data_IF_281958907288
#
_entry.id   IF_281958907288
#
_cell.length_a   1.000
_cell.length_b   1.000
_cell.length_c   1.000
_cell.angle_alpha   90.00
_cell.angle_beta   90.00
_cell.angle_gamma   90.00
#
_symmetry.space_group_name_H-M   'P 1'
#
loop_
_entity.id
_entity.type
_entity.pdbx_description
1 polymer ?
#
# COMPACT_ATOMS: atom_id res chain seq x y z
N UNK A 1 -16.91 15.25 1.02
CA UNK A 1 -16.68 14.42 -0.35
C UNK A 1 -15.22 13.29 0.35
N UNK A 2 -15.64 12.50 0.37
CA UNK A 2 -14.20 11.48 0.70
C UNK A 2 -13.44 11.47 -0.59
N UNK A 3 -12.12 11.64 -0.45
CA UNK A 3 -11.21 11.46 -1.41
C UNK A 3 -10.83 9.65 -1.60
N UNK A 4 -10.54 9.61 -2.73
CA UNK A 4 -9.96 8.38 -3.59
C UNK A 4 -9.03 7.89 -3.04
N UNK A 5 -8.37 8.26 -1.96
CA UNK A 5 -7.32 8.36 -0.79
C UNK A 5 -7.63 7.51 0.30
N UNK A 6 -8.40 8.07 0.70
CA UNK A 6 -9.50 7.64 2.34
C UNK A 6 -10.10 6.12 1.75
N UNK A 7 -11.12 6.56 0.30
CA UNK A 7 -11.63 5.11 0.00
C UNK A 7 -10.62 3.99 -0.35
N UNK A 8 -9.63 4.36 -0.25
CA UNK A 8 -8.52 2.58 -0.77
C UNK A 8 -8.15 2.57 0.76
N UNK A 9 -8.11 3.30 1.09
CA UNK A 9 -7.23 3.60 2.94
C UNK A 9 -8.27 2.76 3.55
N UNK A 10 -9.61 3.04 3.71
CA UNK A 10 -10.51 2.28 4.14
C UNK A 10 -10.82 0.63 3.68
N UNK A 11 -10.44 0.32 2.63
CA UNK A 11 -10.81 -0.76 2.19
C UNK A 11 -9.54 -1.42 2.40
N UNK A 12 -8.26 -1.15 2.46
CA UNK A 12 -7.37 -1.82 2.74
C UNK A 12 -7.25 -1.79 4.05
N UNK A 13 -7.45 -0.70 5.03
CA UNK A 13 -8.11 -1.50 6.51
C UNK A 13 -8.49 -2.23 6.45
N UNK A 14 -9.24 -2.58 6.15
CA UNK A 14 -10.95 -3.55 6.51
C UNK A 14 -10.36 -5.17 6.42
N UNK A 15 -9.13 -5.11 5.77
CA UNK A 15 -8.33 -6.51 5.25
C UNK A 15 -7.80 -7.15 6.07
N UNK A 16 -7.58 -8.53 5.85
CA UNK A 16 -6.94 -9.15 6.92
C UNK A 16 -5.47 -8.84 6.53
N UNK A 17 -4.41 -8.98 7.31
CA UNK A 17 -3.34 -8.53 7.24
C UNK A 17 -2.20 -9.52 6.44
N UNK A 18 -1.36 -9.12 5.46
CA UNK A 18 -0.89 -9.76 4.51
C UNK A 18 -1.82 -10.19 3.24
N UNK A 19 -2.88 -8.90 3.13
CA UNK A 19 -3.62 -9.43 1.74
C UNK A 19 -3.29 -8.33 0.54
N UNK A 20 -2.64 -8.63 -0.60
CA UNK A 20 -2.23 -8.42 -2.19
C UNK A 20 -3.68 -7.67 -2.19
N UNK A 21 -3.29 -6.27 -2.29
CA UNK A 21 -4.15 -5.71 -3.65
C UNK A 21 -3.74 -5.67 -4.81
N UNK A 22 -4.23 -5.33 -5.68
CA UNK A 22 -4.13 -4.76 -7.18
C UNK A 22 -5.06 -3.63 -8.13
N UNK A 23 -4.49 -2.54 -8.63
CA UNK A 23 -4.79 -1.58 -8.79
C UNK A 23 -6.24 -1.51 -9.26
N UNK A 24 -6.43 -2.69 -10.38
CA UNK A 24 -7.81 -2.71 -10.71
C UNK A 24 -8.90 -2.67 -9.20
N UNK A 25 -8.56 -3.68 -8.59
CA UNK A 25 -9.62 -3.92 -7.36
C UNK A 25 -10.12 -2.09 -6.68
N UNK A 26 -9.62 -1.16 -7.31
CA UNK A 26 -9.82 0.59 -6.81
C UNK A 26 -10.35 0.99 -7.68
N UNK A 27 -10.38 0.30 -9.09
CA UNK A 27 -11.30 1.42 -10.22
C UNK A 27 -12.43 1.81 -10.05
N UNK A 28 -13.43 1.10 -9.12
CA UNK A 28 -14.68 1.24 -8.38
C UNK A 28 -14.55 2.98 -7.62
N UNK A 29 -13.27 3.14 -7.39
CA UNK A 29 -12.93 4.85 -6.61
C UNK A 29 -13.00 5.89 -7.60
N UNK A 30 -12.17 5.40 -9.18
CA UNK A 30 -11.73 6.60 -10.01
C UNK A 30 -11.86 5.72 -11.10
N UNK A 31 -11.18 6.78 -12.06
CA UNK A 31 -10.31 6.12 -13.01
C UNK A 31 -8.91 5.66 -12.52
N UNK A 32 -8.42 5.15 -13.79
CA UNK A 32 -6.96 4.50 -13.65
C UNK A 32 -5.73 5.21 -12.92
N UNK A 33 -5.57 6.36 -13.81
CA UNK A 33 -4.69 7.82 -13.72
C UNK A 33 -4.77 8.16 -12.13
N UNK A 34 -6.46 8.50 -11.37
CA UNK A 34 -6.51 8.70 -10.29
C UNK A 34 -6.50 8.19 -9.12
N UNK A 35 -6.53 6.82 -9.43
CA UNK A 35 -6.41 5.45 -8.43
C UNK A 35 -4.33 5.32 -8.77
N UNK A 36 -3.76 5.21 -9.71
CA UNK A 36 -2.51 5.24 -9.47
C UNK A 36 -1.81 6.50 -8.55
N UNK A 37 -2.16 8.08 -8.88
CA UNK A 37 -1.74 9.10 -8.18
C UNK A 37 -2.05 8.92 -6.57
N UNK A 38 -3.28 8.41 -6.23
CA UNK A 38 -3.46 7.97 -5.19
C UNK A 38 -2.72 7.07 -3.91
N UNK A 39 -2.86 6.12 -4.90
CA UNK A 39 -1.56 4.49 -4.36
C UNK A 39 -0.32 5.15 -4.20
N UNK A 40 0.38 6.27 -4.88
CA UNK A 40 1.40 6.95 -4.93
C UNK A 40 1.29 7.54 -3.94
N UNK A 41 0.65 8.36 -3.48
CA UNK A 41 0.49 9.37 -2.28
C UNK A 41 0.38 8.85 -1.44
N UNK A 42 0.24 7.29 -1.13
CA UNK A 42 -0.30 6.36 -0.08
C UNK A 42 1.01 5.48 0.63
N UNK A 43 1.28 5.15 -0.71
CA UNK A 43 3.17 4.61 -0.63
C UNK A 43 3.98 5.79 0.37
N UNK A 44 4.37 7.01 -0.61
CA UNK A 44 4.78 7.73 -0.05
C UNK A 44 4.64 7.98 2.01
N UNK A 45 3.28 8.03 1.80
CA UNK A 45 3.46 8.60 3.68
C UNK A 45 3.29 7.50 4.04
N UNK A 46 3.90 6.56 3.96
CA UNK A 46 4.06 5.45 4.83
C UNK A 46 2.85 4.28 4.95
N UNK A 47 1.69 4.72 4.40
CA UNK A 47 0.90 3.71 4.89
C UNK A 47 0.38 2.32 4.01
N UNK A 48 1.32 2.22 3.10
CA UNK A 48 1.45 1.01 1.89
C UNK A 48 2.75 1.00 1.73
N UNK A 49 3.21 -0.34 1.56
CA UNK A 49 4.43 -0.80 0.97
C UNK A 49 4.08 -1.32 -0.40
N UNK A 50 4.73 -1.17 -1.83
CA UNK A 50 5.00 -1.95 -3.16
C UNK A 50 5.76 -3.31 -2.86
N UNK A 51 5.31 -4.70 -3.32
CA UNK A 51 5.47 -5.54 -2.83
C UNK A 51 6.39 -5.97 -4.34
N UNK A 52 6.38 -5.56 -5.21
CA UNK A 52 6.49 -5.77 -6.90
C UNK A 52 6.12 -4.99 -7.93
N UNK A 53 7.49 -5.03 -8.79
CA UNK A 53 7.26 -4.18 -10.20
C UNK A 53 5.91 -4.60 -11.14
N UNK A 54 4.94 -4.19 -10.67
CA UNK A 54 3.77 -4.62 -10.85
C UNK A 54 2.57 -3.74 -10.14
N UNK A 55 1.27 -4.55 -9.27
CA UNK A 55 0.53 -3.83 -8.91
C UNK A 55 -0.15 -4.62 -7.39
N UNK A 56 1.51 -4.66 -6.92
CA UNK A 56 1.07 -5.46 -5.46
C UNK A 56 1.11 -4.63 -3.96
N UNK A 57 0.11 -4.22 -3.32
CA UNK A 57 0.05 -3.58 -2.35
C UNK A 57 0.10 -3.72 -0.96
N UNK A 58 1.01 -3.77 0.10
CA UNK A 58 1.15 -4.50 1.15
C UNK A 58 0.70 -3.38 2.54
N UNK A 59 -0.22 -3.74 3.24
CA UNK A 59 -0.72 -2.90 4.60
C UNK A 59 0.57 -2.54 5.34
N UNK A 60 1.13 -1.87 5.59
CA UNK A 60 2.36 -1.74 7.08
C UNK A 60 1.93 -0.70 8.02
N UNK A 61 1.28 -2.03 8.93
CA UNK A 61 1.19 -1.20 9.93
C UNK A 61 2.28 -1.11 10.89
N UNK A 62 3.44 0.03 11.02
CA UNK A 62 4.53 0.12 11.90
C UNK A 62 4.42 -0.77 13.35
N UNK A 63 4.88 -1.63 13.28
CA UNK A 63 6.62 -1.94 13.76
C UNK A 63 7.11 -2.46 12.71
N UNK A 64 7.74 -2.00 11.63
CA UNK A 64 8.21 -2.92 10.94
C UNK A 64 10.15 -2.27 10.55
N UNK A 65 10.29 -1.04 10.80
CA UNK A 65 11.32 -0.28 10.61
C UNK A 65 11.94 -0.45 11.47
N UNK A 66 11.67 -0.44 12.89
CA UNK A 66 12.83 -0.90 13.90
C UNK A 66 13.37 -2.21 13.52
N UNK A 67 12.37 -3.17 12.88
CA UNK A 67 12.80 -4.99 12.99
C UNK A 67 14.18 -4.90 11.92
N UNK A 68 13.70 -3.93 10.46
CA UNK A 68 14.74 -3.83 10.04
C UNK A 68 16.13 -3.37 9.73
N UNK A 69 16.04 -2.79 10.69
CA UNK A 69 17.74 -2.20 11.55
C UNK A 69 17.83 -3.31 12.15
N UNK A 70 17.36 -4.34 12.65
CA UNK A 70 18.43 -5.39 13.24
C UNK A 70 18.49 -6.78 12.36
N UNK A 71 17.86 -6.69 10.93
CA UNK A 71 18.21 -7.56 10.13
C UNK A 71 19.64 -7.75 9.51
N UNK A 72 20.27 -8.75 9.03
CA UNK A 72 21.42 -8.55 8.73
C UNK A 72 22.03 -8.35 7.39
N UNK A 73 22.96 -7.75 6.41
CA UNK A 73 22.66 -7.21 5.19
C UNK A 73 22.37 -8.24 3.93
N UNK A 74 22.30 -9.79 4.35
CA UNK A 74 21.83 -10.46 3.68
C UNK A 74 20.48 -10.56 2.86
N UNK A 75 19.45 -9.97 3.96
CA UNK A 75 18.10 -9.71 3.37
C UNK A 75 17.62 -8.28 2.84
N UNK A 76 18.56 -7.56 2.57
CA UNK A 76 18.49 -5.72 2.15
C UNK A 76 18.81 -6.20 0.36
N UNK A 77 18.34 -7.39 0.03
CA UNK A 77 18.79 -7.22 -1.73
C UNK A 77 17.61 -7.12 -2.35
#
# INVERSE_FOLDING_TARGET
MQSIDDKILVKIKKAKRGTLFFMEGFLAFGNARAVAKALERLVNSGGISRVARGFTLFYKRIQFWEIFSLLPNRLQR
#
